data_IF_265260321573
#
_entry.id   IF_265260321573
#
_cell.length_a   1.000
_cell.length_b   1.000
_cell.length_c   1.000
_cell.angle_alpha   90.00
_cell.angle_beta   90.00
_cell.angle_gamma   90.00
#
_symmetry.space_group_name_H-M   'P 1'
#
loop_
_entity.id
_entity.type
_entity.pdbx_description
1 polymer ?
#
# COMPACT_ATOMS: atom_id res chain seq x y z
N UNK A 1 70.00 7.33 7.89
CA UNK A 1 68.76 7.57 9.01
C UNK A 1 67.57 7.51 7.68
N UNK A 2 67.54 6.01 7.29
CA UNK A 2 66.42 5.24 6.51
C UNK A 2 65.32 5.06 6.65
N UNK A 3 64.09 6.03 6.21
CA UNK A 3 62.56 6.11 6.63
C UNK A 3 61.86 4.74 6.19
N UNK A 4 61.73 3.79 7.01
CA UNK A 4 60.59 2.45 6.51
C UNK A 4 59.15 2.94 6.07
N UNK A 5 58.62 2.95 5.40
CA UNK A 5 57.41 3.03 4.54
C UNK A 5 56.76 1.67 5.03
N UNK A 6 55.80 1.88 6.36
CA UNK A 6 55.04 0.71 6.17
C UNK A 6 53.44 1.04 5.24
N UNK A 7 53.60 -0.34 4.59
CA UNK A 7 52.50 -0.12 3.36
C UNK A 7 51.47 -1.24 4.46
N UNK A 8 50.23 -0.32 4.89
CA UNK A 8 49.11 -1.01 5.95
C UNK A 8 48.33 -1.89 4.50
N UNK A 9 49.23 -3.24 4.08
CA UNK A 9 48.02 -4.33 3.32
C UNK A 9 46.45 -4.63 4.21
N UNK A 10 45.89 -4.36 3.38
CA UNK A 10 44.47 -4.85 4.02
C UNK A 10 44.42 -5.93 3.89
N UNK A 11 44.04 -6.98 4.99
CA UNK A 11 43.62 -8.81 4.42
C UNK A 11 42.85 -8.89 3.38
N UNK A 12 42.72 -9.44 2.69
CA UNK A 12 41.97 -10.05 1.47
C UNK A 12 40.34 -10.52 2.17
N UNK A 13 40.64 -10.93 3.42
CA UNK A 13 39.34 -11.43 4.11
C UNK A 13 38.98 -10.60 4.60
N UNK A 14 39.06 -9.34 5.11
CA UNK A 14 37.85 -8.79 6.10
C UNK A 14 37.14 -7.42 4.58
N UNK A 15 37.62 -8.10 3.54
CA UNK A 15 37.13 -7.00 2.07
C UNK A 15 36.41 -8.33 1.54
N UNK A 16 36.12 -9.21 1.42
CA UNK A 16 35.18 -10.40 1.28
C UNK A 16 34.19 -10.72 2.23
N UNK A 17 33.99 -10.33 3.81
CA UNK A 17 33.19 -10.33 4.79
C UNK A 17 32.43 -9.38 4.37
N UNK A 18 33.16 -8.04 4.11
CA UNK A 18 32.12 -6.78 4.55
C UNK A 18 31.23 -6.85 2.72
N UNK A 19 32.08 -7.32 1.72
CA UNK A 19 31.11 -7.40 0.64
C UNK A 19 29.77 -8.58 0.89
N UNK A 20 30.08 -9.72 1.33
CA UNK A 20 29.36 -10.39 1.88
C UNK A 20 28.02 -10.06 2.79
N UNK A 21 28.62 -9.47 3.62
CA UNK A 21 27.53 -8.26 4.28
C UNK A 21 26.88 -7.44 3.91
N UNK A 22 26.92 -6.49 3.06
CA UNK A 22 26.43 -5.86 2.14
C UNK A 22 25.61 -6.46 0.92
N UNK A 23 25.63 -7.45 0.29
CA UNK A 23 25.07 -8.33 -0.43
C UNK A 23 23.86 -8.80 0.45
N UNK A 24 24.24 -9.58 1.68
CA UNK A 24 23.23 -9.92 2.67
C UNK A 24 22.16 -8.82 2.86
N UNK A 25 23.16 -7.33 2.90
CA UNK A 25 22.28 -6.18 3.48
C UNK A 25 21.16 -6.04 2.43
N UNK A 26 21.52 -6.27 0.77
CA UNK A 26 21.28 -5.57 0.33
C UNK A 26 19.43 -6.80 -0.62
N UNK A 27 20.41 -7.79 -0.14
CA UNK A 27 19.29 -8.89 -0.07
C UNK A 27 17.97 -8.22 0.82
N UNK A 28 18.48 -8.28 1.92
CA UNK A 28 17.26 -8.29 3.06
C UNK A 28 16.87 -6.64 3.05
N UNK A 29 16.99 -5.50 2.36
CA UNK A 29 16.34 -4.44 1.98
C UNK A 29 15.31 -4.68 0.75
N UNK A 30 16.08 -5.65 0.01
CA UNK A 30 14.60 -5.69 -1.01
C UNK A 30 13.82 -6.92 -0.54
N UNK A 31 13.66 -7.40 0.41
CA UNK A 31 13.13 -8.78 1.15
C UNK A 31 11.94 -7.41 1.82
N UNK A 32 12.37 -5.85 2.50
CA UNK A 32 11.57 -5.49 3.30
C UNK A 32 11.03 -4.01 1.91
N UNK A 33 10.37 -4.25 0.78
CA UNK A 33 10.24 -2.96 0.25
C UNK A 33 8.90 -4.05 -0.07
N UNK A 34 7.54 -3.30 0.99
CA UNK A 34 6.38 -4.52 1.10
C UNK A 34 5.69 -4.16 -0.63
N UNK A 35 5.05 -5.50 -1.02
CA UNK A 35 4.98 -5.88 -2.38
C UNK A 35 3.74 -5.21 -2.84
N UNK A 36 3.86 -4.67 -4.12
CA UNK A 36 3.31 -3.52 -4.56
C UNK A 36 1.57 -3.91 -4.09
N UNK A 37 0.84 -2.81 -3.66
CA UNK A 37 -0.40 -2.61 -2.69
C UNK A 37 -1.63 -2.31 -3.95
N UNK A 38 -1.38 -3.60 -5.03
CA UNK A 38 -1.74 -2.78 -5.88
C UNK A 38 -3.65 -3.52 -6.23
N UNK A 39 -4.64 -2.26 -6.31
CA UNK A 39 -5.47 -3.13 -6.96
C UNK A 39 -5.78 -3.76 -7.62
N UNK A 40 -6.17 -4.97 -7.32
CA UNK A 40 -6.30 -6.42 -8.19
C UNK A 40 -7.29 -6.03 -9.07
N UNK A 41 -8.67 -5.49 -8.41
CA UNK A 41 -9.66 -5.32 -8.92
C UNK A 41 -9.52 -4.40 -10.09
N UNK A 42 -9.34 -3.43 -10.08
CA UNK A 42 -9.10 -2.26 -10.88
C UNK A 42 -8.15 -2.98 -12.02
N UNK A 43 -6.94 -3.32 -11.77
CA UNK A 43 -6.05 -3.98 -12.74
C UNK A 43 -6.96 -4.90 -13.41
N UNK A 44 -8.08 -5.88 -12.84
CA UNK A 44 -9.21 -7.12 -13.46
C UNK A 44 -9.97 -6.15 -14.60
N UNK A 45 -10.14 -4.98 -13.89
CA UNK A 45 -11.20 -4.49 -15.05
C UNK A 45 -10.70 -3.81 -16.21
N UNK A 46 -9.22 -3.55 -16.18
CA UNK A 46 -8.79 -2.81 -17.71
C UNK A 46 -8.24 -3.91 -18.25
N UNK A 47 -7.75 -5.52 -18.15
CA UNK A 47 -6.83 -6.35 -18.59
C UNK A 47 -8.27 -6.78 -19.57
N UNK A 48 -7.87 -7.06 -20.69
CA UNK A 48 -8.33 -7.97 -21.36
C UNK A 48 -8.07 -9.32 -21.30
N UNK A 49 -6.89 -9.68 -20.30
CA UNK A 49 -6.39 -10.89 -20.45
C UNK A 49 -6.00 -11.18 -19.11
N UNK A 50 -6.34 -12.22 -18.42
CA UNK A 50 -5.95 -12.37 -16.96
C UNK A 50 -5.67 -13.69 -17.11
N UNK A 51 -4.49 -14.35 -16.41
CA UNK A 51 -3.59 -15.59 -16.19
C UNK A 51 -2.57 -16.30 -15.03
N UNK A 52 -3.07 -17.16 -14.52
CA UNK A 52 -1.59 -17.46 -13.45
C UNK A 52 -0.72 -18.46 -13.90
N UNK A 53 0.21 -18.15 -13.73
CA UNK A 53 1.15 -18.89 -14.35
C UNK A 53 2.59 -19.08 -13.54
N UNK A 54 3.38 -19.78 -13.87
CA UNK A 54 4.86 -20.33 -12.98
C UNK A 54 6.13 -19.84 -14.58
N UNK A 55 6.95 -18.91 -13.83
CA UNK A 55 7.88 -18.76 -14.80
C UNK A 55 8.59 -19.71 -14.96
N UNK A 56 8.48 -20.66 -16.02
CA UNK A 56 10.25 -21.33 -16.14
C UNK A 56 11.32 -20.44 -16.83
N UNK A 57 11.60 -19.38 -17.66
CA UNK A 57 13.11 -18.86 -18.18
C UNK A 57 12.42 -17.53 -18.45
N UNK A 58 13.40 -16.48 -18.23
CA UNK A 58 13.77 -15.41 -18.47
C UNK A 58 15.11 -14.76 -19.38
N UNK A 59 15.11 -14.65 -20.50
CA UNK A 59 15.93 -14.01 -21.50
C UNK A 59 15.62 -12.43 -21.65
N UNK A 60 16.77 -11.52 -21.93
CA UNK A 60 16.95 -10.59 -22.42
C UNK A 60 16.13 -10.38 -23.64
N UNK A 61 15.99 -9.85 -24.31
CA UNK A 61 15.49 -9.33 -25.49
C UNK A 61 16.94 -8.65 -26.21
N UNK A 62 17.40 -9.80 -27.24
CA UNK A 62 18.48 -8.86 -28.34
C UNK A 62 18.15 -8.09 -29.06
N UNK A 63 17.20 -7.36 -29.13
CA UNK A 63 16.90 -6.06 -30.07
C UNK A 63 17.57 -5.31 -29.70
N UNK A 64 18.66 -4.55 -30.94
CA UNK A 64 19.57 -3.85 -30.63
C UNK A 64 19.21 -2.49 -30.68
N UNK A 65 18.04 -1.87 -29.91
CA UNK A 65 17.53 -0.59 -29.93
C UNK A 65 17.72 -0.23 -28.41
N UNK A 66 18.64 0.31 -28.00
CA UNK A 66 19.25 0.52 -26.76
C UNK A 66 18.25 1.67 -25.61
N UNK A 67 16.95 1.42 -25.76
CA UNK A 67 15.97 2.71 -24.79
C UNK A 67 15.03 2.17 -23.95
N UNK A 68 14.84 0.37 -24.22
CA UNK A 68 14.09 -0.29 -23.31
C UNK A 68 14.64 -1.37 -23.09
N UNK A 69 15.37 -2.02 -21.83
CA UNK A 69 15.74 -3.23 -21.37
C UNK A 69 14.57 -4.30 -21.39
N UNK A 70 14.02 -4.46 -22.61
CA UNK A 70 12.95 -5.67 -22.80
C UNK A 70 13.34 -6.98 -22.47
N UNK A 71 12.69 -7.61 -21.55
CA UNK A 71 13.01 -8.88 -21.28
C UNK A 71 11.67 -9.79 -21.55
N UNK A 72 11.89 -11.39 -22.40
CA UNK A 72 10.54 -12.03 -22.52
C UNK A 72 10.75 -13.12 -21.39
N UNK A 73 9.55 -13.43 -20.79
CA UNK A 73 9.38 -14.40 -19.84
C UNK A 73 8.80 -15.51 -20.52
N UNK A 74 9.18 -16.65 -20.09
CA UNK A 74 8.73 -17.75 -20.23
C UNK A 74 7.32 -18.28 -19.60
N UNK A 75 6.75 -18.51 -19.64
CA UNK A 75 5.59 -18.65 -18.35
C UNK A 75 4.41 -20.51 -18.63
N UNK A 76 4.61 -20.88 -17.92
CA UNK A 76 3.75 -21.77 -18.52
C UNK A 76 2.31 -21.76 -17.42
N UNK A 77 1.08 -21.49 -18.06
CA UNK A 77 -0.07 -21.30 -17.40
C UNK A 77 -0.63 -22.44 -16.56
N UNK A 78 -1.08 -21.77 -15.50
CA UNK A 78 -1.69 -22.72 -14.56
C UNK A 78 -3.49 -22.58 -14.66
N UNK A 79 -3.68 -21.43 -14.93
CA UNK A 79 -5.13 -21.15 -15.11
C UNK A 79 -5.96 -19.72 -16.18
N UNK A 80 -6.19 -19.61 -17.09
CA UNK A 80 -7.09 -18.61 -17.25
C UNK A 80 -8.20 -18.11 -16.47
N UNK A 81 -8.16 -16.94 -15.81
CA UNK A 81 -9.33 -16.28 -15.38
C UNK A 81 -9.59 -15.71 -16.43
N UNK A 82 -9.06 -15.07 -17.26
CA UNK A 82 -10.21 -14.16 -18.62
C UNK A 82 -9.42 -14.41 -19.88
N UNK A 83 -10.15 -14.78 -20.82
CA UNK A 83 -9.15 -15.09 -21.82
C UNK A 83 -9.04 -16.28 -22.47
N UNK A 84 -8.30 -16.85 -23.19
CA UNK A 84 -7.85 -18.14 -23.40
C UNK A 84 -6.96 -18.10 -24.23
N UNK A 85 -5.80 -19.31 -24.39
CA UNK A 85 -4.55 -19.38 -25.20
C UNK A 85 -3.64 -20.94 -25.04
N UNK A 86 -2.18 -20.39 -24.80
CA UNK A 86 -1.70 -22.14 -25.26
C UNK A 86 -1.44 -22.29 -23.53
N UNK A 87 -0.60 -23.19 -23.32
CA UNK A 87 -0.42 -23.84 -22.03
C UNK A 87 0.97 -23.18 -21.32
N UNK A 88 1.45 -22.53 -22.59
CA UNK A 88 2.86 -21.70 -22.59
C UNK A 88 2.80 -20.28 -23.55
N UNK A 89 3.31 -19.54 -22.58
CA UNK A 89 3.18 -17.92 -23.20
C UNK A 89 4.48 -17.70 -22.95
N UNK A 90 4.84 -16.51 -24.12
CA UNK A 90 6.09 -15.75 -23.57
C UNK A 90 5.44 -14.30 -23.69
N UNK A 91 5.99 -13.77 -22.65
CA UNK A 91 5.42 -12.81 -22.28
C UNK A 91 6.59 -11.58 -22.45
N UNK A 92 6.29 -10.56 -23.17
CA UNK A 92 7.13 -9.35 -23.57
C UNK A 92 6.72 -8.51 -22.13
N UNK A 93 7.96 -7.74 -21.12
CA UNK A 93 8.03 -7.01 -20.38
C UNK A 93 9.23 -5.95 -20.06
N UNK A 94 9.03 -4.70 -19.88
CA UNK A 94 9.91 -4.29 -19.36
C UNK A 94 10.87 -4.24 -18.11
N UNK A 95 12.15 -4.79 -18.31
CA UNK A 95 13.15 -4.95 -17.52
C UNK A 95 13.59 -4.03 -16.43
N UNK A 96 13.18 -4.24 -15.02
CA UNK A 96 13.08 -2.98 -13.89
C UNK A 96 14.61 -3.46 -13.07
N UNK A 97 15.54 -3.61 -13.96
CA UNK A 97 16.88 -3.33 -13.74
C UNK A 97 17.21 -1.99 -13.20
N UNK A 98 17.00 -0.62 -13.54
CA UNK A 98 16.55 0.69 -12.81
C UNK A 98 15.47 1.00 -12.26
N UNK A 99 16.02 1.03 -10.98
CA UNK A 99 15.26 1.92 -9.49
C UNK A 99 14.80 3.40 -10.43
N UNK A 100 13.18 3.16 -10.91
CA UNK A 100 12.59 4.34 -11.04
C UNK A 100 12.36 5.31 -10.37
N UNK A 101 12.90 6.57 -9.92
CA UNK A 101 13.11 7.75 -9.67
C UNK A 101 11.37 7.63 -8.61
N UNK A 102 10.21 7.15 -8.99
CA UNK A 102 9.18 6.93 -8.20
C UNK A 102 9.25 6.10 -7.41
N UNK A 103 10.15 5.35 -6.64
CA UNK A 103 10.68 4.22 -6.12
C UNK A 103 9.48 2.75 -5.56
N UNK A 104 8.71 2.56 -7.30
CA UNK A 104 7.96 1.61 -7.29
C UNK A 104 8.95 0.44 -7.91
N UNK A 105 8.33 -0.98 -7.50
CA UNK A 105 9.35 -1.91 -7.76
C UNK A 105 8.87 -2.56 -8.96
N UNK A 106 9.09 -2.68 -10.05
CA UNK A 106 8.55 -2.65 -11.57
C UNK A 106 8.77 -4.24 -11.68
N UNK A 107 7.96 -4.83 -12.43
CA UNK A 107 7.65 -6.37 -12.79
C UNK A 107 9.02 -7.09 -12.85
N UNK A 108 9.45 -7.94 -11.90
CA UNK A 108 10.60 -8.87 -11.78
C UNK A 108 10.35 -10.24 -11.97
N UNK A 109 10.38 -10.80 -13.19
CA UNK A 109 9.74 -12.31 -13.39
C UNK A 109 11.23 -12.55 -12.72
N UNK A 110 11.23 -13.98 -12.54
CA UNK A 110 11.98 -14.76 -11.91
C UNK A 110 11.51 -16.23 -12.33
N UNK A 111 12.95 -16.90 -12.86
CA UNK A 111 12.28 -18.94 -12.77
C UNK A 111 11.84 -19.03 -11.61
N UNK A 112 10.91 -20.09 -11.86
CA UNK A 112 10.53 -20.76 -10.36
C UNK A 112 9.44 -19.49 -9.52
N UNK A 113 9.05 -18.75 -9.88
CA UNK A 113 8.16 -18.25 -9.13
C UNK A 113 6.58 -18.28 -9.91
N UNK A 114 5.83 -17.68 -9.05
CA UNK A 114 4.15 -17.75 -9.77
C UNK A 114 3.76 -16.33 -9.40
N UNK A 115 2.88 -16.15 -10.59
CA UNK A 115 2.63 -14.69 -11.15
C UNK A 115 0.77 -14.68 -11.43
N UNK A 116 0.53 -13.75 -10.74
CA UNK A 116 -1.14 -13.51 -12.16
C UNK A 116 -0.88 -11.99 -12.76
N UNK A 117 -0.64 -12.38 -13.87
CA UNK A 117 -0.82 -11.53 -15.22
C UNK A 117 -2.06 -10.68 -15.45
N UNK A 118 -2.16 -9.67 -15.50
CA UNK A 118 -3.22 -8.54 -16.15
C UNK A 118 -2.32 -8.33 -17.73
N UNK A 119 -2.70 -8.62 -18.74
CA UNK A 119 -2.16 -8.82 -19.91
C UNK A 119 -2.64 -7.90 -21.12
N UNK A 120 -2.01 -7.19 -22.25
CA UNK A 120 -2.95 -7.52 -23.13
C UNK A 120 -2.40 -7.98 -24.50
N UNK A 121 -2.66 -8.40 -25.42
CA UNK A 121 -1.94 -8.63 -27.12
C UNK A 121 -2.45 -7.77 -28.02
N UNK A 122 -1.26 -6.41 -28.54
CA UNK A 122 -1.15 -5.55 -29.28
C UNK A 122 -0.42 -6.06 -30.43
N UNK A 123 -0.35 -7.43 -30.55
CA UNK A 123 0.86 -8.03 -31.66
C UNK A 123 1.40 -8.64 -31.02
N UNK A 124 2.16 -8.29 -29.30
CA UNK A 124 3.11 -9.01 -28.61
C UNK A 124 1.95 -9.17 -27.05
N UNK A 125 2.06 -10.23 -26.84
CA UNK A 125 1.56 -10.12 -24.97
C UNK A 125 2.43 -9.63 -24.21
N UNK A 126 2.31 -8.56 -23.51
CA UNK A 126 2.96 -7.84 -22.63
C UNK A 126 1.49 -7.73 -20.99
N UNK A 127 2.21 -6.98 -20.07
CA UNK A 127 1.15 -6.57 -19.15
C UNK A 127 0.88 -5.41 -19.24
N UNK A 128 -0.30 -5.05 -18.96
CA UNK A 128 -1.01 -3.64 -19.02
C UNK A 128 -0.30 -2.15 -18.47
N UNK A 129 0.42 -2.72 -17.69
CA UNK A 129 1.08 -1.99 -16.52
C UNK A 129 2.58 -2.50 -16.57
N UNK A 130 3.84 -1.80 -16.83
CA UNK A 130 4.59 -2.27 -16.75
C UNK A 130 5.60 -2.55 -14.62
N UNK A 131 4.65 -2.04 -14.28
CA UNK A 131 5.62 -2.11 -13.14
C UNK A 131 3.74 -2.59 -11.43
N UNK A 132 2.79 -2.77 -12.44
CA UNK A 132 1.79 -3.62 -11.57
C UNK A 132 0.89 -4.43 -12.32
N UNK A 133 1.22 -4.08 -13.71
CA UNK A 133 0.36 -5.54 -14.37
C UNK A 133 0.45 -7.17 -14.28
N UNK A 134 1.36 -7.20 -13.20
CA UNK A 134 1.95 -8.61 -13.01
C UNK A 134 2.33 -8.50 -11.29
N UNK A 135 2.03 -9.93 -10.77
CA UNK A 135 1.63 -9.90 -8.98
C UNK A 135 2.05 -11.08 -8.89
N UNK A 136 3.71 -11.61 -7.63
CA UNK A 136 3.22 -12.36 -7.29
C UNK A 136 1.92 -12.79 -6.42
N UNK A 137 2.44 -14.47 -6.39
CA UNK A 137 1.50 -14.96 -5.85
C UNK A 137 1.90 -16.41 -5.02
N UNK A 138 1.19 -17.47 -3.77
CA UNK A 138 1.56 -18.33 -3.65
C UNK A 138 1.46 -19.45 -4.78
N UNK A 139 2.14 -20.64 -4.73
CA UNK A 139 2.24 -21.49 -5.65
C UNK A 139 1.01 -22.22 -5.74
N UNK A 140 -0.13 -22.54 -4.79
CA UNK A 140 -0.69 -23.36 -4.12
C UNK A 140 -2.63 -22.59 -4.87
N UNK A 141 -3.19 -24.05 -5.70
CA UNK A 141 -4.28 -23.57 -6.16
C UNK A 141 -5.68 -23.66 -5.91
N UNK A 142 -6.39 -23.14 -5.47
CA UNK A 142 -7.45 -23.04 -5.14
C UNK A 142 -8.60 -24.44 -6.09
N UNK A 143 -9.65 -24.52 -5.87
CA UNK A 143 -10.87 -25.29 -6.22
C UNK A 143 -10.80 -24.63 -7.88
N UNK A 144 -11.21 -25.29 -8.49
CA UNK A 144 -11.86 -24.60 -9.86
C UNK A 144 -13.01 -24.62 -9.97
N UNK A 145 -13.45 -23.27 -10.45
CA UNK A 145 -15.05 -22.99 -9.93
C UNK A 145 -15.26 -22.52 -11.27
N UNK A 146 -14.83 -22.91 -12.47
CA UNK A 146 -15.14 -22.80 -14.07
C UNK A 146 -14.58 -21.30 -14.28
N UNK A 147 -15.01 -20.62 -15.81
CA UNK A 147 -14.41 -19.70 -16.48
C UNK A 147 -15.56 -18.36 -15.83
N UNK A 148 -16.51 -19.25 -15.74
CA UNK A 148 -17.85 -17.72 -15.47
C UNK A 148 -17.70 -16.60 -14.49
N UNK A 149 -17.14 -17.38 -13.50
CA UNK A 149 -17.02 -15.82 -12.08
C UNK A 149 -15.20 -15.87 -12.17
N UNK A 150 -14.62 -15.27 -12.94
CA UNK A 150 -13.06 -15.21 -12.96
C UNK A 150 -12.69 -14.79 -11.64
N UNK A 151 -13.46 -13.83 -10.62
CA UNK A 151 -13.49 -13.27 -9.93
C UNK A 151 -13.13 -13.99 -8.56
N UNK A 152 -14.60 -15.00 -8.12
CA UNK A 152 -14.57 -15.85 -7.41
C UNK A 152 -13.46 -16.87 -7.56
N UNK A 153 -12.88 -16.81 -8.67
CA UNK A 153 -11.83 -17.75 -9.28
C UNK A 153 -10.34 -17.42 -8.47
N UNK A 154 -10.28 -16.01 -8.54
CA UNK A 154 -8.97 -15.56 -8.48
C UNK A 154 -9.34 -15.36 -6.61
N UNK A 155 -10.23 -15.06 -5.92
CA UNK A 155 -10.26 -15.42 -4.34
C UNK A 155 -10.06 -16.55 -4.35
N UNK A 156 -10.44 -17.59 -4.55
CA UNK A 156 -10.57 -19.19 -4.30
C UNK A 156 -8.67 -19.55 -4.36
N UNK A 157 -8.19 -19.09 -5.25
CA UNK A 157 -7.11 -19.00 -5.50
C UNK A 157 -5.70 -18.17 -4.35
N UNK A 158 -5.74 -16.83 -3.85
CA UNK A 158 -5.84 -16.42 -2.64
C UNK A 158 -6.06 -16.92 -1.13
N UNK A 159 -6.98 -17.37 -1.31
CA UNK A 159 -8.06 -18.00 -0.10
C UNK A 159 -6.96 -19.54 0.33
N UNK A 160 -6.46 -20.36 -1.11
CA UNK A 160 -5.95 -21.17 -1.08
C UNK A 160 -3.88 -20.70 -0.57
N UNK A 161 -3.89 -19.59 -1.09
CA UNK A 161 -2.64 -19.80 -1.02
C UNK A 161 -1.96 -18.98 0.96
N UNK A 162 -3.40 -19.13 1.43
CA UNK A 162 -2.82 -18.51 2.83
C UNK A 162 -2.72 -19.96 3.91
N UNK A 163 -2.56 -20.98 3.29
CA UNK A 163 -2.30 -22.32 3.63
C UNK A 163 -0.60 -22.38 3.46
N UNK A 164 -0.27 -21.46 2.07
CA UNK A 164 1.37 -21.76 2.25
C UNK A 164 2.23 -21.55 3.15
N UNK A 165 3.27 -22.35 3.22
CA UNK A 165 4.24 -22.81 4.19
C UNK A 165 5.22 -21.53 4.04
N UNK A 166 5.16 -21.08 3.07
CA UNK A 166 6.25 -19.54 2.35
C UNK A 166 5.76 -18.46 2.90
N UNK A 167 6.24 -17.79 4.32
CA UNK A 167 5.84 -16.89 4.96
C UNK A 167 5.61 -15.46 3.69
N UNK A 168 6.68 -15.52 2.19
CA UNK A 168 6.26 -14.40 1.65
C UNK A 168 4.96 -14.31 0.59
N UNK A 169 4.83 -16.07 0.20
CA UNK A 169 3.97 -16.25 -0.80
C UNK A 169 2.71 -16.04 0.14
N UNK A 170 2.67 -16.58 1.32
CA UNK A 170 1.42 -16.30 2.31
C UNK A 170 0.76 -14.96 2.45
N UNK A 171 1.94 -14.46 2.75
CA UNK A 171 1.73 -12.50 2.93
C UNK A 171 1.34 -12.18 1.62
N UNK A 172 1.70 -12.54 0.37
CA UNK A 172 1.37 -12.07 -0.89
C UNK A 172 -0.14 -12.10 -0.74
N UNK A 173 -0.16 -13.38 -0.17
CA UNK A 173 -2.18 -13.78 -0.64
C UNK A 173 -3.13 -13.00 0.17
N UNK A 174 -2.61 -12.77 0.98
CA UNK A 174 -3.23 -11.65 2.34
C UNK A 174 -3.29 -10.36 1.37
N UNK A 175 -2.78 -9.92 1.10
CA UNK A 175 -2.44 -9.20 0.07
C UNK A 175 -3.11 -8.36 -1.06
N UNK A 176 -3.39 -9.81 -1.62
CA UNK A 176 -4.15 -9.96 -2.78
C UNK A 176 -6.00 -9.91 -2.38
N UNK A 177 -6.31 -10.39 -1.17
CA UNK A 177 -7.18 -10.74 -1.57
C UNK A 177 -7.65 -9.29 -0.44
N UNK A 178 -6.87 -8.21 0.26
CA UNK A 178 -7.26 -7.33 0.43
C UNK A 178 -7.46 -6.32 -0.83
N UNK A 179 -6.79 -6.81 -1.81
CA UNK A 179 -6.76 -5.77 -3.30
C UNK A 179 -8.16 -6.34 -4.01
N UNK A 180 -8.28 -7.30 -3.90
CA UNK A 180 -10.01 -7.37 -4.90
C UNK A 180 -11.02 -6.77 -3.74
N UNK A 181 -10.81 -6.24 -2.77
CA UNK A 181 -11.50 -5.82 -1.70
C UNK A 181 -12.95 -6.31 -2.02
N UNK A 182 -13.06 -7.74 -1.56
CA UNK A 182 -14.71 -8.29 -1.32
C UNK A 182 -14.61 -8.60 0.10
N UNK A 183 -15.86 -8.40 -0.01
CA UNK A 183 -16.66 -9.09 1.44
C UNK A 183 -16.61 -10.12 2.16
N UNK A 184 -16.72 -11.19 1.07
CA UNK A 184 -16.64 -12.82 1.31
C UNK A 184 -15.07 -12.85 1.79
N UNK A 185 -14.18 -12.26 1.52
CA UNK A 185 -12.81 -12.49 1.53
C UNK A 185 -12.53 -12.16 3.37
N UNK A 186 -13.60 -11.39 4.09
CA UNK A 186 -13.59 -10.46 5.49
C UNK A 186 -13.07 -12.15 6.54
N UNK A 187 -13.80 -13.12 6.51
CA UNK A 187 -13.88 -14.35 7.17
C UNK A 187 -12.79 -14.94 7.45
N UNK A 188 -12.18 -15.32 6.01
CA UNK A 188 -10.80 -15.69 6.23
C UNK A 188 -9.51 -14.44 6.78
N UNK A 189 -9.68 -13.54 6.43
CA UNK A 189 -8.81 -12.37 6.56
C UNK A 189 -8.96 -12.44 8.22
N UNK A 190 -10.03 -12.24 9.05
CA UNK A 190 -10.29 -12.54 10.16
C UNK A 190 -9.48 -13.54 11.34
N UNK A 191 -9.55 -14.72 10.17
CA UNK A 191 -8.99 -15.74 10.96
C UNK A 191 -7.53 -15.73 10.73
N UNK A 192 -6.96 -14.97 10.18
CA UNK A 192 -5.94 -14.95 9.84
C UNK A 192 -5.49 -13.56 10.95
N UNK A 193 -6.02 -12.71 11.23
CA UNK A 193 -5.99 -11.73 12.75
C UNK A 193 -5.68 -12.36 13.49
N UNK A 194 -6.65 -13.25 13.62
CA UNK A 194 -6.62 -13.97 15.36
C UNK A 194 -5.72 -15.57 15.38
N UNK A 195 -5.20 -15.98 14.41
CA UNK A 195 -4.16 -16.87 14.44
C UNK A 195 -3.11 -17.33 13.71
N UNK A 196 -3.12 -16.46 13.04
CA UNK A 196 -1.62 -16.12 12.22
C UNK A 196 -0.75 -15.83 12.94
N UNK A 197 0.26 -15.80 12.62
CA UNK A 197 1.92 -14.91 12.85
C UNK A 197 1.46 -13.39 12.79
N UNK A 198 2.35 -12.98 13.88
CA UNK A 198 2.28 -11.46 14.16
C UNK A 198 2.44 -10.54 12.85
N UNK A 199 3.59 -11.00 11.58
CA UNK A 199 3.39 -10.41 10.35
C UNK A 199 1.94 -10.56 9.58
N UNK A 200 1.86 -11.80 9.45
CA UNK A 200 0.51 -12.09 8.85
C UNK A 200 -0.54 -11.05 9.44
N UNK A 201 -0.86 -11.16 10.96
CA UNK A 201 -2.33 -10.49 11.46
C UNK A 201 -2.21 -9.13 10.95
N UNK A 202 -0.69 -8.47 11.09
CA UNK A 202 -0.84 -7.00 10.66
C UNK A 202 -1.41 -6.91 9.16
N UNK A 203 -0.67 -7.44 8.57
CA UNK A 203 -1.60 -7.25 7.04
C UNK A 203 -2.42 -8.13 6.30
N UNK A 204 -3.14 -8.35 7.66
CA UNK A 204 -4.68 -9.16 7.62
C UNK A 204 -5.22 -8.01 8.15
N UNK A 205 -4.92 -7.52 8.98
CA UNK A 205 -5.75 -5.92 9.75
C UNK A 205 -5.78 -5.11 8.67
N UNK A 206 -4.53 -4.66 7.82
CA UNK A 206 -5.01 -3.62 6.72
C UNK A 206 -5.83 -4.38 5.37
N UNK A 207 -5.25 -5.65 4.79
CA UNK A 207 -5.97 -6.43 3.96
C UNK A 207 -7.64 -6.29 4.33
N UNK A 208 -7.91 -6.17 5.53
CA UNK A 208 -9.56 -5.92 5.94
C UNK A 208 -10.15 -4.73 5.74
N UNK A 209 -9.45 -4.06 6.43
CA UNK A 209 -9.98 -2.51 5.90
C UNK A 209 -9.80 -2.30 4.97
N UNK A 210 -9.04 -2.53 3.48
CA UNK A 210 -9.20 -2.14 1.82
C UNK A 210 -10.42 -3.11 1.70
N UNK A 211 -11.25 -4.23 2.38
CA UNK A 211 -12.39 -4.87 2.14
C UNK A 211 -13.64 -3.86 2.40
N UNK A 212 -13.35 -2.60 2.91
CA UNK A 212 -14.45 -2.05 3.88
C UNK A 212 -15.03 -2.41 5.23
N UNK A 213 -14.36 -3.25 5.69
CA UNK A 213 -14.52 -3.46 7.12
C UNK A 213 -13.82 -3.13 8.19
N UNK A 214 -14.36 -2.03 8.79
CA UNK A 214 -14.30 -0.80 9.58
C UNK A 214 -14.16 -1.85 11.21
N UNK A 215 -14.72 -2.86 11.30
CA UNK A 215 -14.74 -3.53 12.66
C UNK A 215 -13.13 -3.36 13.38
N UNK A 216 -12.44 -3.60 12.61
CA UNK A 216 -10.59 -3.44 12.92
C UNK A 216 -10.28 -2.51 13.12
N UNK A 217 -10.76 -0.62 12.93
CA UNK A 217 -10.64 0.00 13.48
C UNK A 217 -9.60 0.21 14.48
N UNK A 218 -10.18 -0.61 15.88
CA UNK A 218 -9.57 -0.68 16.78
C UNK A 218 -8.23 -1.01 16.98
N UNK A 219 -7.94 -2.50 16.41
CA UNK A 219 -6.54 -2.96 15.67
C UNK A 219 -5.57 -1.90 15.48
N UNK A 220 -6.14 -1.38 13.96
CA UNK A 220 -5.13 0.15 13.46
C UNK A 220 -4.60 0.78 14.49
N UNK A 221 -5.68 1.28 15.41
CA UNK A 221 -5.29 1.88 16.25
C UNK A 221 -3.66 1.20 17.11
N UNK A 222 -4.37 0.21 17.67
CA UNK A 222 -3.40 -0.10 18.62
C UNK A 222 -1.95 -0.33 17.64
N UNK A 223 -1.91 -0.77 16.25
CA UNK A 223 -0.24 -0.91 15.52
C UNK A 223 -0.10 -0.05 15.43
N UNK A 224 -0.91 1.57 15.01
CA UNK A 224 -0.12 2.71 14.97
C UNK A 224 0.35 3.10 15.95
N UNK A 225 -0.27 2.79 17.26
CA UNK A 225 0.33 3.62 18.41
C UNK A 225 1.55 3.32 18.80
N UNK A 226 2.11 1.40 18.36
CA UNK A 226 3.15 0.52 18.43
C UNK A 226 4.16 1.50 17.85
N UNK A 227 4.05 2.34 16.48
CA UNK A 227 5.35 2.72 15.90
C UNK A 227 5.83 1.45 14.91
N UNK A 228 5.02 0.60 14.66
CA UNK A 228 5.40 -0.18 13.72
C UNK A 228 5.74 0.01 12.43
N UNK A 229 6.90 -0.54 12.10
CA UNK A 229 7.26 0.05 10.84
C UNK A 229 7.10 -0.84 9.92
N UNK A 230 6.92 -2.04 9.92
CA UNK A 230 6.39 -3.23 9.32
C UNK A 230 5.59 -3.02 7.99
N UNK A 231 4.61 -2.53 8.72
CA UNK A 231 3.38 -2.03 8.09
C UNK A 231 3.73 -0.47 7.65
N UNK A 232 3.78 -0.17 6.43
CA UNK A 232 3.62 1.19 5.59
C UNK A 232 2.48 2.23 6.06
N UNK A 233 2.88 3.02 7.45
CA UNK A 233 1.81 3.91 7.97
C UNK A 233 1.23 4.76 6.56
N UNK A 234 1.71 5.17 5.79
CA UNK A 234 0.92 5.84 4.72
C UNK A 234 -0.03 5.14 3.85
N UNK A 235 0.16 3.38 4.18
CA UNK A 235 -0.96 2.36 3.49
C UNK A 235 -1.99 2.58 4.13
N UNK A 236 -1.90 2.26 5.25
CA UNK A 236 -3.04 2.58 6.43
C UNK A 236 -4.08 3.74 6.49
N UNK A 237 -3.08 4.92 6.09
CA UNK A 237 -3.47 6.40 5.76
C UNK A 237 -4.19 6.41 4.72
N UNK A 238 -4.10 6.05 3.40
CA UNK A 238 -4.83 6.37 2.33
C UNK A 238 -5.73 5.62 2.09
N UNK A 239 -6.24 4.37 2.90
CA UNK A 239 -7.19 3.51 3.22
C UNK A 239 -8.46 4.02 4.23
N UNK A 240 -8.00 5.20 5.36
CA UNK A 240 -8.09 5.82 5.89
C UNK A 240 -9.43 6.92 5.61
N UNK A 241 -8.48 7.59 4.66
CA UNK A 241 -8.74 8.55 3.62
C UNK A 241 -10.18 8.04 2.92
N UNK A 242 -10.37 7.31 2.44
CA UNK A 242 -11.54 6.40 1.74
C UNK A 242 -12.75 6.08 2.55
N UNK A 243 -12.54 6.25 3.94
CA UNK A 243 -13.79 6.04 4.82
C UNK A 243 -15.48 7.09 4.38
N UNK A 244 -16.38 6.99 4.30
CA UNK A 244 -16.87 7.11 4.29
C UNK A 244 -18.74 6.80 5.55
N UNK A 245 -18.59 6.53 6.45
CA UNK A 245 -19.04 5.53 7.41
C UNK A 245 -19.22 6.88 8.61
N UNK A 246 -19.88 7.50 9.07
CA UNK A 246 -20.18 8.56 9.91
C UNK A 246 -20.60 7.52 11.21
N UNK A 247 -20.32 6.41 11.28
CA UNK A 247 -20.41 5.53 12.59
C UNK A 247 -19.14 5.56 12.99
N UNK A 248 -17.99 5.59 12.43
CA UNK A 248 -16.34 5.56 13.06
C UNK A 248 -15.97 6.52 13.30
N UNK A 249 -16.49 7.73 13.37
CA UNK A 249 -15.97 8.87 13.29
C UNK A 249 -15.24 9.00 14.85
N UNK A 250 -15.92 8.20 16.05
CA UNK A 250 -15.28 8.26 17.62
C UNK A 250 -14.12 7.18 17.54
N UNK A 251 -14.00 6.29 16.48
CA UNK A 251 -12.68 5.59 16.74
C UNK A 251 -11.28 6.53 15.45
N UNK A 252 -11.87 6.92 14.90
CA UNK A 252 -11.55 7.84 14.17
C UNK A 252 -10.28 8.97 14.75
N UNK A 253 -10.95 9.58 15.54
CA UNK A 253 -10.82 10.47 16.66
C UNK A 253 -10.16 10.12 17.43
N UNK A 254 -10.30 8.83 17.94
CA UNK A 254 -9.30 7.62 19.06
C UNK A 254 -8.35 7.21 18.54
N UNK A 255 -7.67 7.22 16.79
CA UNK A 255 -6.66 7.03 16.36
C UNK A 255 -5.95 8.28 15.70
N UNK A 256 -6.34 9.36 15.51
CA UNK A 256 -6.06 10.80 15.74
C UNK A 256 -5.29 10.71 17.18
N UNK A 257 -5.89 10.96 18.37
CA UNK A 257 -5.58 11.53 19.42
C UNK A 257 -4.23 10.56 20.21
N UNK A 258 -4.26 8.98 19.21
CA UNK A 258 -2.84 8.21 19.63
C UNK A 258 -1.33 8.53 19.22
N UNK A 259 -1.59 10.05 18.61
CA UNK A 259 -0.73 10.54 18.05
C UNK A 259 -0.24 9.40 16.99
N UNK A 260 -0.28 9.40 15.82
CA UNK A 260 -0.33 8.93 14.95
C UNK A 260 0.90 9.82 14.05
N UNK A 261 1.42 8.72 13.02
CA UNK A 261 2.59 9.42 12.34
C UNK A 261 1.64 10.59 11.61
N UNK A 262 2.93 11.53 10.39
CA UNK A 262 2.27 13.17 10.35
C UNK A 262 1.12 12.45 8.87
N UNK A 263 1.77 11.43 7.86
CA UNK A 263 0.73 11.27 6.64
C UNK A 263 -0.43 10.40 7.84
N UNK A 264 -0.81 10.23 8.19
CA UNK A 264 -2.27 9.09 9.39
C UNK A 264 -3.13 10.34 9.76
N UNK A 265 -2.23 11.29 10.42
CA UNK A 265 -2.85 12.49 11.71
C UNK A 265 -3.57 13.53 9.97
N UNK A 266 -2.69 13.86 8.67
CA UNK A 266 -3.27 14.47 8.07
C UNK A 266 -4.34 13.46 7.12
N UNK A 267 -4.70 12.80 6.92
CA UNK A 267 -5.01 11.85 5.79
C UNK A 267 -6.45 11.33 7.41
N UNK A 268 -6.04 11.62 8.55
CA UNK A 268 -7.70 11.62 8.78
C UNK A 268 -8.55 12.47 9.44
N UNK A 269 -7.55 13.90 9.63
CA UNK A 269 -7.98 15.25 9.62
C UNK A 269 -8.90 15.69 8.05
N UNK A 270 -8.38 15.47 7.01
CA UNK A 270 -8.91 15.44 5.83
C UNK A 270 -10.20 14.38 5.61
N UNK A 271 -10.37 13.31 6.19
CA UNK A 271 -11.69 12.45 6.13
C UNK A 271 -12.63 13.20 6.95
N UNK A 272 -12.28 13.36 8.53
CA UNK A 272 -13.27 14.15 9.30
C UNK A 272 -13.67 15.38 8.93
N UNK A 273 -12.85 16.08 8.28
CA UNK A 273 -12.98 17.96 8.20
C UNK A 273 -13.63 17.71 6.72
N UNK A 274 -13.60 16.87 5.42
CA UNK A 274 -13.42 17.22 4.30
C UNK A 274 -14.62 16.65 3.66
N UNK A 275 -14.49 15.08 4.39
CA UNK A 275 -15.69 14.06 3.54
C UNK A 275 -16.44 13.96 4.60
N UNK A 276 -16.22 13.41 5.37
CA UNK A 276 -17.21 13.37 6.66
C UNK A 276 -18.29 14.37 7.23
N UNK A 277 -17.35 15.39 7.31
CA UNK A 277 -17.61 16.99 7.51
C UNK A 277 -18.84 16.74 9.28
N UNK A 278 -18.36 15.62 9.69
CA UNK A 278 -19.41 15.67 10.85
C UNK A 278 -18.56 16.08 12.41
N UNK A 279 -19.87 16.80 13.22
CA UNK A 279 -19.82 18.26 14.14
C UNK A 279 -19.23 17.39 15.25
N UNK A 280 -19.14 16.38 15.42
CA UNK A 280 -18.36 15.36 16.53
C UNK A 280 -16.69 15.75 16.54
N UNK A 281 -16.17 16.16 15.32
CA UNK A 281 -14.79 16.13 14.96
C UNK A 281 -14.29 17.39 15.54
N UNK A 282 -15.20 18.27 15.30
CA UNK A 282 -14.75 19.45 15.58
C UNK A 282 -14.13 20.04 16.81
N UNK A 283 -14.42 19.74 18.03
CA UNK A 283 -13.33 19.56 19.26
C UNK A 283 -11.69 19.02 18.71
N UNK A 284 -11.57 17.65 18.31
CA UNK A 284 -10.47 16.94 17.92
C UNK A 284 -10.05 17.77 16.74
N UNK A 285 -9.66 18.65 15.51
CA UNK A 285 -9.66 19.21 14.70
C UNK A 285 -9.18 20.51 15.24
N UNK A 286 -10.03 21.27 16.34
CA UNK A 286 -9.46 22.32 16.93
C UNK A 286 -8.08 22.36 17.81
N UNK A 287 -8.05 21.26 17.96
CA UNK A 287 -7.06 20.91 18.82
C UNK A 287 -5.57 20.61 18.04
N UNK A 288 -5.95 20.03 17.09
CA UNK A 288 -4.80 20.10 15.64
C UNK A 288 -4.38 21.31 14.71
N UNK A 289 -5.16 22.51 15.32
CA UNK A 289 -4.61 23.79 14.88
C UNK A 289 -3.47 24.10 15.63
N UNK A 290 -2.66 23.27 16.63
CA UNK A 290 -0.94 23.60 17.16
C UNK A 290 -0.68 22.43 16.58
N UNK A 291 -0.67 21.73 16.11
CA UNK A 291 0.20 20.55 15.03
C UNK A 291 1.56 20.63 14.68
N UNK A 292 2.84 20.74 15.18
CA UNK A 292 3.95 20.68 14.77
C UNK A 292 4.10 20.88 13.38
N UNK A 293 3.08 19.83 12.82
CA UNK A 293 3.36 19.45 11.34
C UNK A 293 2.20 20.66 10.77
N UNK A 294 2.66 21.37 9.49
CA UNK A 294 2.21 22.38 9.05
C UNK A 294 0.56 21.78 8.10
N UNK A 295 0.93 20.72 7.72
CA UNK A 295 0.36 20.63 6.16
C UNK A 295 -1.20 19.60 7.50
N UNK A 296 -0.92 18.88 8.60
CA UNK A 296 -1.63 18.71 9.95
C UNK A 296 -2.43 20.09 10.26
N UNK A 297 -2.19 21.40 10.40
CA UNK A 297 -2.23 22.52 10.63
C UNK A 297 -3.64 23.11 9.78
N UNK A 298 -3.04 22.87 8.66
CA UNK A 298 -3.69 22.98 7.40
C UNK A 298 -5.43 22.62 7.05
N UNK A 299 -5.15 21.19 7.19
CA UNK A 299 -6.17 19.98 6.71
C UNK A 299 -7.13 20.29 8.05
N UNK A 300 -6.65 20.68 9.46
CA UNK A 300 -7.20 21.15 10.37
C UNK A 300 -8.38 22.44 10.52
N UNK A 301 -7.60 23.53 10.03
CA UNK A 301 -7.97 24.87 9.87
C UNK A 301 -9.86 24.32 8.68
N UNK A 302 -9.16 23.73 7.14
CA UNK A 302 -10.48 23.27 6.12
C UNK A 302 -11.54 22.48 6.74
N UNK A 303 -10.63 21.70 7.89
CA UNK A 303 -11.75 21.34 8.62
C UNK A 303 -13.07 21.92 9.27
N UNK A 304 -12.66 22.40 10.00
CA UNK A 304 -13.02 23.60 10.91
C UNK A 304 -14.16 24.47 10.00
N UNK A 305 -13.48 24.89 8.67
CA UNK A 305 -14.30 25.83 8.06
C UNK A 305 -15.20 24.75 7.34
N UNK A 306 -15.16 23.72 6.82
CA UNK A 306 -16.09 22.61 6.09
C UNK A 306 -17.67 22.56 7.26
N UNK A 307 -17.36 22.06 8.39
CA UNK A 307 -17.81 21.84 9.11
C UNK A 307 -18.74 23.16 10.10
N UNK A 308 -18.07 24.17 10.30
CA UNK A 308 -18.85 25.37 11.42
C UNK A 308 -19.08 26.06 10.24
N UNK A 309 -18.10 26.16 9.73
CA UNK A 309 -19.29 27.73 8.20
C UNK A 309 -18.04 28.85 8.63
N UNK A 310 -17.37 28.86 9.92
CA UNK A 310 -16.92 30.31 10.82
C UNK A 310 -16.17 30.82 9.65
N UNK A 311 -16.42 32.37 9.83
CA UNK A 311 -15.85 33.38 9.03
C UNK A 311 -13.97 33.49 9.15
N UNK A 312 -13.60 33.31 10.47
CA UNK A 312 -12.49 33.56 11.81
C UNK A 312 -11.84 32.03 11.02
N UNK A 313 -12.38 30.99 10.71
CA UNK A 313 -11.74 29.90 10.10
C UNK A 313 -11.28 29.79 8.86
N UNK A 314 -11.78 30.87 7.82
CA UNK A 314 -11.61 31.02 6.39
C UNK A 314 -9.99 31.05 6.02
N UNK A 315 -9.54 30.48 5.01
CA UNK A 315 -8.55 31.03 4.21
C UNK A 315 -8.97 32.06 3.02
N UNK A 316 -7.62 33.36 3.18
CA UNK A 316 -8.21 34.07 2.68
C UNK A 316 -8.13 34.06 1.47
N UNK A 317 -8.45 34.92 -0.17
CA UNK A 317 -8.54 34.52 -1.25
C UNK A 317 -7.33 34.76 -1.86
N UNK A 318 -6.59 35.74 -1.12
CA UNK A 318 -5.00 35.69 -1.44
C UNK A 318 -4.09 34.99 -1.27
N UNK A 319 -5.11 33.87 0.01
CA UNK A 319 -3.73 32.36 0.43
C UNK A 319 -3.00 32.49 -0.78
N UNK A 320 -1.57 32.31 -0.10
CA UNK A 320 -0.13 31.48 -0.80
C UNK A 320 0.01 30.39 0.94
N UNK A 321 0.56 29.39 0.39
CA UNK A 321 0.63 28.45 0.88
C UNK A 321 1.53 28.68 1.72
N UNK A 322 2.62 29.62 1.79
CA UNK A 322 3.54 29.84 3.07
C UNK A 322 2.51 30.96 4.09
N UNK A 323 1.41 31.58 3.90
CA UNK A 323 1.00 32.16 5.01
C UNK A 323 -0.32 31.94 5.29
N UNK A 324 -0.12 30.63 6.37
CA UNK A 324 -1.39 30.05 6.78
C UNK A 324 -1.64 30.65 8.22
N UNK A 325 -0.38 30.81 8.45
CA UNK A 325 -0.52 30.85 10.21
C UNK A 325 -1.22 32.02 10.46
N UNK A 326 -1.46 33.32 10.12
CA UNK A 326 -2.80 34.42 10.82
C UNK A 326 -3.82 33.70 10.75
N UNK A 327 -4.42 32.63 9.60
CA UNK A 327 -5.64 32.52 9.49
C UNK A 327 -5.61 31.18 10.90
N UNK A 328 -4.72 30.56 10.91
CA UNK A 328 -4.93 29.35 11.92
C UNK A 328 -5.04 30.41 13.54
N UNK A 329 -3.95 31.23 14.08
CA UNK A 329 -4.39 32.29 14.75
C UNK A 329 -5.94 32.94 14.82
N UNK A 330 -6.26 33.64 13.87
CA UNK A 330 -7.70 34.05 14.13
C UNK A 330 -8.57 33.17 14.46
N UNK A 331 -8.79 31.53 13.95
CA UNK A 331 -8.73 30.26 14.02
C UNK A 331 -9.37 29.56 15.53
N UNK A 332 -7.90 29.64 16.40
CA UNK A 332 -7.65 29.81 17.19
C UNK A 332 -8.33 30.75 18.12
N UNK A 333 -8.43 31.77 17.91
CA UNK A 333 -8.97 33.14 18.86
C UNK A 333 -10.21 32.26 19.17
N UNK A 334 -10.91 32.41 17.20
CA UNK A 334 -12.63 32.04 17.83
C UNK A 334 -12.81 30.85 18.31
N UNK A 335 -11.74 29.76 18.53
CA UNK A 335 -11.93 28.56 19.40
C UNK A 335 -12.50 28.62 20.72
N UNK A 336 -11.30 29.35 21.17
CA UNK A 336 -10.93 30.03 22.45
C UNK A 336 -12.47 30.44 23.11
N UNK A 337 -12.78 31.77 22.32
CA UNK A 337 -14.05 32.59 22.66
C UNK A 337 -15.29 31.96 22.50
N UNK A 338 -15.68 31.52 21.66
CA UNK A 338 -16.71 31.07 21.52
C UNK A 338 -16.96 29.33 21.09
N UNK A 339 -16.00 28.92 20.01
CA UNK A 339 -16.28 27.35 19.64
C UNK A 339 -16.52 26.70 20.82
N UNK A 340 -15.56 26.33 21.56
CA UNK A 340 -15.53 25.33 22.38
C UNK A 340 -16.22 25.28 23.41
N UNK A 341 -17.32 26.33 23.45
CA UNK A 341 -18.74 26.62 24.23
C UNK A 341 -20.00 25.83 23.88
N UNK A 342 -19.55 25.70 22.44
CA UNK A 342 -20.88 25.06 21.82
C UNK A 342 -20.92 23.36 22.13
N UNK A 343 -21.90 22.91 21.75
CA UNK A 343 -22.70 21.52 21.78
C UNK A 343 -21.86 20.85 20.45
N UNK A 344 -20.82 20.36 19.93
CA UNK A 344 -20.74 19.42 18.77
C UNK A 344 -20.92 17.95 18.86
N UNK A 345 -22.61 17.85 18.31
CA UNK A 345 -23.25 16.33 18.50
C UNK A 345 -23.17 16.12 16.95
N UNK A 346 -23.82 14.73 16.42
CA UNK A 346 -23.94 14.68 15.20
C UNK A 346 -25.85 15.02 15.11
N UNK A 347 -25.93 15.78 13.99
CA UNK A 347 -27.17 16.31 13.68
C UNK A 347 -28.25 15.31 13.09
#
# INVERSE_FOLDING_TARGET
MSKLKIQKVWPATLMLGVAILLIAAVSWCRLMLPPSMADVRNLAEKAPLIFRGHVLTVTPATTGLAERNESIANIQIDRWYRGEGSTHVLLSFAYAGQIYASGHDCIDFRPETYWIVFAKNDGQLQPIDDCEGALTISPLLGPDLGKADWLAQMEADFLAGLGDHDSVARLASIQRLGGLKLPSSRDALHRVIQNGDIADSKWAVYATLRTGDLTVLPLVKQLLAKGDRELPEWAIATELQSVADHSVVPDLIAILESAPGESTRSRILVTLGEKLKDARAVPSLAAHLSDPDRYARYDALVGLKNITHEDACTLSPEWKEQDIEPQISRCKIWWEQAGKFQKWTQN
#
